data_IF_283372397227
#
_entry.id   IF_283372397227
#
_cell.length_a   1.000
_cell.length_b   1.000
_cell.length_c   1.000
_cell.angle_alpha   90.00
_cell.angle_beta   90.00
_cell.angle_gamma   90.00
#
_symmetry.space_group_name_H-M   'P 1'
#
loop_
_entity.id
_entity.type
_entity.pdbx_description
1 polymer ?
#
# COMPACT_ATOMS: atom_id res chain seq x y z
N UNK A 1 -1.36 -1.29 29.55
CA UNK A 1 -1.86 -1.74 28.17
C UNK A 1 -3.25 -2.07 28.48
N UNK A 2 -4.04 -0.92 28.04
CA UNK A 2 -5.47 -0.90 27.80
C UNK A 2 -5.72 -1.51 26.51
N UNK A 3 -5.29 -2.74 25.84
CA UNK A 3 -5.91 -3.06 24.40
C UNK A 3 -7.17 -3.31 24.21
N UNK A 4 -7.70 -2.22 23.62
CA UNK A 4 -8.38 -2.16 22.72
C UNK A 4 -8.00 -2.93 22.17
N UNK A 5 -8.59 -4.22 21.94
CA UNK A 5 -8.87 -5.37 20.99
C UNK A 5 -9.21 -4.80 19.60
N UNK A 6 -7.72 -4.11 19.01
CA UNK A 6 -8.11 -3.87 17.40
C UNK A 6 -9.19 -4.92 16.91
N UNK A 7 -9.90 -4.62 15.95
CA UNK A 7 -11.10 -5.84 15.14
C UNK A 7 -10.01 -6.92 14.39
N UNK A 8 -10.11 -7.58 14.70
CA UNK A 8 -9.00 -8.96 13.37
C UNK A 8 -8.90 -8.34 12.23
N UNK A 9 -9.62 -8.26 11.61
CA UNK A 9 -10.23 -7.73 10.17
C UNK A 9 -9.35 -6.64 10.27
N UNK A 10 -9.36 -5.60 11.00
CA UNK A 10 -8.69 -4.02 10.64
C UNK A 10 -6.98 -4.60 10.76
N UNK A 11 -6.66 -5.75 12.06
CA UNK A 11 -5.31 -5.88 11.81
C UNK A 11 -4.67 -7.06 10.32
N UNK A 12 -5.91 -7.86 9.59
CA UNK A 12 -5.40 -8.69 8.55
C UNK A 12 -5.68 -7.65 7.27
N UNK A 13 -5.93 -6.41 7.16
CA UNK A 13 -5.86 -5.67 6.56
C UNK A 13 -4.41 -4.54 6.51
N UNK A 14 -4.24 -4.74 7.77
CA UNK A 14 -3.18 -3.90 8.53
C UNK A 14 -1.55 -4.79 7.66
N UNK A 15 -1.22 -6.11 8.52
CA UNK A 15 -0.77 -7.24 7.40
C UNK A 15 -0.81 -7.38 6.20
N UNK A 16 -1.75 -7.70 5.23
CA UNK A 16 -2.03 -7.05 3.90
C UNK A 16 -1.35 -6.01 3.16
N UNK A 17 -1.32 -4.98 4.30
CA UNK A 17 -0.70 -3.90 3.56
C UNK A 17 0.45 -3.89 3.96
N UNK A 18 1.54 -4.33 5.25
CA UNK A 18 2.89 -4.72 5.44
C UNK A 18 3.11 -5.50 4.33
N UNK A 19 3.11 -6.31 4.02
CA UNK A 19 3.39 -7.38 2.77
C UNK A 19 3.31 -6.53 1.65
N UNK A 20 2.43 -5.75 1.25
CA UNK A 20 2.12 -4.93 0.01
C UNK A 20 3.38 -4.26 0.07
N UNK A 21 3.57 -2.88 0.79
CA UNK A 21 4.53 -1.72 1.13
C UNK A 21 6.04 -3.05 0.94
N UNK A 22 5.89 -3.46 1.41
CA UNK A 22 7.43 -4.20 1.74
C UNK A 22 7.49 -4.92 0.10
N UNK A 23 6.42 -5.38 -0.62
CA UNK A 23 6.82 -5.99 -2.03
C UNK A 23 7.18 -4.34 -2.51
N UNK A 24 6.22 -3.39 -2.47
CA UNK A 24 6.68 -2.36 -3.31
C UNK A 24 8.41 -1.81 -3.05
N UNK A 25 8.80 -2.00 -1.76
CA UNK A 25 9.95 -1.49 -1.23
C UNK A 25 10.57 -2.03 -1.94
N UNK A 26 10.91 -3.45 -1.89
CA UNK A 26 11.69 -4.59 -2.56
C UNK A 26 11.75 -4.12 -4.42
N UNK A 27 10.69 -3.82 -5.43
CA UNK A 27 10.37 -3.76 -6.46
C UNK A 27 11.27 -2.30 -6.74
N UNK A 28 10.55 -1.15 -6.02
CA UNK A 28 11.33 -0.03 -5.88
C UNK A 28 12.98 0.25 -5.91
N UNK A 29 13.62 -0.64 -4.47
CA UNK A 29 15.13 -1.14 -4.87
C UNK A 29 15.11 -1.95 -6.11
N UNK A 30 14.79 -3.01 -6.43
CA UNK A 30 14.81 -3.43 -7.52
C UNK A 30 15.39 -2.74 -9.03
N UNK A 31 14.43 -2.19 -9.03
CA UNK A 31 14.13 -0.74 -10.04
C UNK A 31 15.43 0.39 -9.72
N UNK A 32 15.67 0.76 -8.83
CA UNK A 32 16.96 1.21 -8.84
C UNK A 32 18.56 0.50 -8.57
N UNK A 33 18.49 -0.73 -8.39
CA UNK A 33 19.56 -1.59 -8.79
C UNK A 33 19.73 -1.50 -10.18
N UNK A 34 18.24 -1.50 -10.88
CA UNK A 34 18.14 -2.03 -12.89
C UNK A 34 18.87 -0.80 -13.08
N UNK A 35 18.68 0.53 -12.62
CA UNK A 35 18.62 1.40 -13.41
C UNK A 35 20.42 1.70 -13.53
N UNK A 36 20.64 1.61 -12.59
CA UNK A 36 22.36 1.80 -12.75
C UNK A 36 23.26 0.77 -13.92
N UNK A 37 22.18 -0.39 -14.51
CA UNK A 37 22.71 -1.12 -15.58
C UNK A 37 22.66 -0.16 -16.92
N UNK A 38 21.56 0.71 -17.11
CA UNK A 38 21.14 1.37 -18.28
C UNK A 38 21.54 2.57 -18.11
N UNK A 39 22.17 2.88 -19.39
CA UNK A 39 23.12 4.22 -19.80
C UNK A 39 21.70 5.41 -20.35
N UNK A 40 21.63 6.31 -20.19
CA UNK A 40 20.83 7.72 -20.64
C UNK A 40 19.70 8.20 -20.65
N UNK A 41 19.24 8.20 -20.94
CA UNK A 41 17.52 8.78 -20.51
C UNK A 41 17.00 7.76 -19.66
N UNK A 42 16.95 6.32 -20.28
CA UNK A 42 16.33 5.54 -19.75
C UNK A 42 16.90 4.72 -18.57
N UNK A 43 17.88 6.15 -17.84
CA UNK A 43 18.53 5.54 -16.14
C UNK A 43 17.57 6.70 -15.35
N UNK A 44 17.08 7.76 -16.34
CA UNK A 44 16.67 8.94 -15.46
C UNK A 44 15.14 8.34 -14.67
N UNK A 45 14.47 7.80 -16.23
CA UNK A 45 13.11 7.18 -16.14
C UNK A 45 13.01 6.02 -14.78
N UNK A 46 13.87 4.69 -14.97
CA UNK A 46 13.73 3.91 -13.86
C UNK A 46 14.10 4.29 -12.62
N UNK A 47 15.54 5.39 -12.19
CA UNK A 47 15.67 5.91 -11.30
C UNK A 47 14.85 6.41 -10.24
N UNK A 48 14.09 7.80 -11.07
CA UNK A 48 12.78 7.82 -10.77
C UNK A 48 11.80 7.27 -10.46
N UNK A 49 11.27 6.21 -11.56
CA UNK A 49 9.92 5.23 -11.34
C UNK A 49 10.47 4.16 -9.55
N UNK A 50 11.45 4.13 -9.52
CA UNK A 50 12.31 3.62 -8.40
C UNK A 50 12.45 3.97 -7.08
N UNK A 51 12.63 5.22 -7.02
CA UNK A 51 12.59 6.31 -5.80
C UNK A 51 11.10 6.41 -5.25
N UNK A 52 10.13 6.75 -6.35
CA UNK A 52 9.24 6.83 -5.76
C UNK A 52 8.31 5.86 -5.42
N UNK A 53 8.28 4.08 -5.91
CA UNK A 53 7.84 3.46 -5.45
C UNK A 53 8.46 2.95 -4.35
N UNK A 54 9.74 3.09 -3.72
CA UNK A 54 10.48 3.78 -2.33
C UNK A 54 9.96 4.16 -1.25
N UNK A 55 9.32 5.58 -1.97
CA UNK A 55 8.46 6.46 -1.13
C UNK A 55 7.33 5.86 -0.57
N UNK A 56 6.61 5.67 -1.98
CA UNK A 56 5.06 4.96 -1.50
C UNK A 56 5.21 3.68 -0.51
N UNK A 57 5.75 3.02 -0.57
CA UNK A 57 6.29 1.68 0.10
C UNK A 57 6.32 1.97 1.55
N UNK A 58 7.23 2.81 1.72
CA UNK A 58 7.40 3.70 2.88
C UNK A 58 6.17 4.37 3.76
N UNK A 59 5.20 5.06 3.07
CA UNK A 59 3.94 6.05 3.15
C UNK A 59 2.76 4.35 3.64
N UNK A 60 2.91 3.29 2.46
CA UNK A 60 1.75 2.53 2.87
C UNK A 60 2.40 1.69 4.38
N UNK A 61 3.77 1.78 4.65
CA UNK A 61 3.87 0.90 5.75
C UNK A 61 3.76 1.58 6.90
N UNK A 62 3.75 2.75 6.74
CA UNK A 62 3.49 3.83 7.68
C UNK A 62 1.50 4.03 8.41
N UNK A 63 1.04 3.95 6.97
CA UNK A 63 -0.17 4.02 7.11
C UNK A 63 -0.89 2.47 7.78
N UNK A 64 -0.23 1.51 7.53
CA UNK A 64 -0.34 -0.17 8.01
C UNK A 64 -0.56 0.25 9.28
N UNK A 65 0.62 0.67 10.18
CA UNK A 65 1.22 0.57 11.47
C UNK A 65 0.04 1.86 12.12
N UNK A 66 0.17 2.67 11.61
CA UNK A 66 -1.50 3.78 12.03
C UNK A 66 -2.50 3.33 11.59
N UNK A 67 -3.18 2.43 10.94
CA UNK A 67 -4.32 1.20 10.91
C UNK A 67 -4.13 0.56 12.36
N UNK A 68 -3.27 0.11 12.68
CA UNK A 68 -3.65 -0.69 13.74
C UNK A 68 -3.67 0.37 15.35
N UNK A 69 -3.73 1.75 15.72
CA UNK A 69 -4.37 2.32 16.07
C UNK A 69 -5.27 2.96 16.08
N UNK A 70 -5.73 2.55 15.14
CA UNK A 70 -7.28 3.37 14.59
C UNK A 70 -7.53 4.75 14.34
N UNK A 71 -6.26 5.42 13.66
CA UNK A 71 -6.65 6.88 13.90
C UNK A 71 -7.07 6.71 12.26
N UNK A 72 -7.77 8.06 11.89
CA UNK A 72 -8.99 8.24 11.23
C UNK A 72 -7.89 8.76 10.23
N UNK A 73 -6.43 9.49 10.06
CA UNK A 73 -6.10 9.69 8.77
C UNK A 73 -5.22 8.74 7.82
N UNK A 74 -4.98 7.27 8.93
CA UNK A 74 -4.94 5.92 8.63
C UNK A 74 -5.72 5.36 7.48
N UNK A 75 -7.16 5.76 7.94
CA UNK A 75 -8.17 5.15 6.80
C UNK A 75 -8.45 5.87 5.93
N UNK A 76 -8.25 7.36 5.43
CA UNK A 76 -8.01 8.36 4.36
C UNK A 76 -6.96 7.45 3.47
N UNK A 77 -5.80 7.57 4.10
CA UNK A 77 -4.94 7.02 3.41
C UNK A 77 -4.92 5.32 2.54
N UNK A 78 -5.22 4.47 3.65
CA UNK A 78 -5.51 3.08 2.67
C UNK A 78 -6.88 2.65 1.64
N UNK A 79 -7.86 4.06 2.15
CA UNK A 79 -8.82 4.15 1.52
C UNK A 79 -8.04 4.46 -0.24
N UNK A 80 -7.63 5.64 -0.04
CA UNK A 80 -6.63 5.92 -1.30
C UNK A 80 -6.01 5.15 -2.03
N UNK A 81 -4.86 4.42 -1.57
CA UNK A 81 -3.85 3.34 -1.93
C UNK A 81 -4.89 2.49 -2.57
N UNK A 82 -6.18 1.67 -2.12
CA UNK A 82 -6.77 0.77 -2.73
C UNK A 82 -7.40 1.17 -3.75
N UNK A 83 -7.68 2.70 -3.82
CA UNK A 83 -8.20 3.36 -5.36
C UNK A 83 -7.82 2.77 -5.91
N UNK A 84 -6.11 3.78 -5.74
CA UNK A 84 -5.15 3.88 -6.81
C UNK A 84 -4.50 2.04 -7.35
N UNK A 85 -4.69 1.36 -6.51
CA UNK A 85 -4.24 -0.08 -6.79
C UNK A 85 -5.44 -0.35 -7.63
N UNK A 86 -6.76 -0.68 -7.68
CA UNK A 86 -7.69 -0.93 -8.77
C UNK A 86 -7.50 0.15 -9.62
N UNK A 87 -7.19 1.02 -9.47
CA UNK A 87 -7.19 1.91 -11.14
C UNK A 87 -5.79 1.65 -11.47
N UNK A 88 -4.79 1.44 -11.11
CA UNK A 88 -3.30 0.13 -11.79
C UNK A 88 -3.68 -0.53 -12.59
N UNK A 89 -4.59 -1.76 -11.53
CA UNK A 89 -4.85 -3.21 -12.05
C UNK A 89 -5.58 -3.28 -12.95
N UNK A 90 -7.04 -2.51 -13.20
CA UNK A 90 -7.63 -1.78 -14.56
C UNK A 90 -6.65 -2.17 -15.99
N UNK A 91 -5.75 -1.43 -15.30
CA UNK A 91 -4.37 -0.84 -16.85
C UNK A 91 -3.41 -2.34 -16.99
N UNK A 92 -2.92 -2.67 -15.68
CA UNK A 92 -1.88 -3.79 -15.60
C UNK A 92 -2.23 -4.91 -15.83
N UNK A 93 -3.63 -5.49 -15.30
CA UNK A 93 -4.21 -6.89 -15.71
C UNK A 93 -3.57 -6.88 -13.98
N UNK A 94 -4.86 -8.36 -13.19
CA UNK A 94 -4.63 -8.71 -12.11
C UNK A 94 -6.09 -9.10 -11.57
N UNK A 95 -6.68 -9.80 -11.74
CA UNK A 95 -8.36 -10.14 -11.49
C UNK A 95 -7.86 -10.37 -9.82
N UNK A 96 -6.86 -11.24 -8.93
CA UNK A 96 -6.92 -11.76 -7.60
C UNK A 96 -6.63 -10.34 -6.76
N UNK A 97 -5.75 -9.48 -7.66
CA UNK A 97 -5.42 -7.89 -6.76
C UNK A 97 -6.67 -7.09 -6.76
N UNK A 98 -7.60 -7.03 -7.85
CA UNK A 98 -8.44 -6.27 -7.74
C UNK A 98 -10.00 -6.75 -6.95
N UNK A 99 -9.85 -7.72 -6.45
CA UNK A 99 -10.99 -8.65 -5.84
C UNK A 99 -10.62 -8.33 -4.45
N UNK A 100 -8.82 -8.59 -3.95
CA UNK A 100 -8.51 -8.00 -2.65
C UNK A 100 -8.84 -6.80 -2.48
N UNK A 101 -8.81 -5.87 -3.21
CA UNK A 101 -8.83 -4.59 -3.15
C UNK A 101 -10.14 -4.03 -3.05
N UNK A 102 -11.11 -4.61 -3.31
CA UNK A 102 -12.41 -3.99 -3.30
C UNK A 102 -12.84 -4.64 -2.12
N UNK A 103 -12.36 -5.93 -1.46
CA UNK A 103 -12.72 -6.59 -0.34
C UNK A 103 -12.12 -5.67 0.83
N UNK A 104 -11.42 -5.26 1.05
CA UNK A 104 -10.27 -4.55 1.70
C UNK A 104 -11.29 -3.17 1.92
N UNK A 105 -11.29 -2.42 0.75
CA UNK A 105 -12.92 -1.04 1.10
C UNK A 105 -14.09 -1.58 1.22
N UNK A 106 -14.80 -2.75 1.14
CA UNK A 106 -15.96 -2.85 1.81
C UNK A 106 -15.87 -2.75 3.06
N UNK A 107 -14.78 -3.75 3.74
CA UNK A 107 -14.55 -3.85 4.62
C UNK A 107 -14.17 -2.41 5.44
N UNK A 108 -13.53 -1.20 5.14
CA UNK A 108 -13.08 -0.60 5.44
C UNK A 108 -14.18 0.86 5.71
N UNK A 109 -15.19 0.42 4.91
CA UNK A 109 -16.14 1.69 4.84
C UNK A 109 -17.35 0.74 5.68
N UNK A 110 -17.57 -0.50 5.68
CA UNK A 110 -17.95 -0.96 6.95
C UNK A 110 -17.51 -0.63 7.89
N UNK A 111 -16.49 -0.50 8.59
CA UNK A 111 -16.09 -0.34 9.92
C UNK A 111 -15.10 0.80 10.17
N UNK A 112 -16.19 1.99 9.26
CA UNK A 112 -15.25 3.12 9.18
C UNK A 112 -15.58 4.11 10.83
N UNK A 113 -16.82 3.46 11.73
CA UNK A 113 -17.12 4.18 13.11
C UNK A 113 -16.18 4.20 13.64
N UNK A 114 -15.28 2.63 13.39
CA UNK A 114 -14.07 2.27 14.85
C UNK A 114 -13.01 3.47 14.94
N UNK A 115 -12.56 3.98 13.64
CA UNK A 115 -11.46 5.17 13.54
C UNK A 115 -11.92 6.56 13.60
N UNK A 116 -11.27 7.04 14.54
CA UNK A 116 -11.00 8.43 15.22
C UNK A 116 -9.85 9.23 15.27
#
# INVERSE_FOLDING_TARGET
>A
MTGTKTPLGVVVIAVLMIIGGLLDIVSGASLLAGAALLPGWGFIDLAVAGAVSLIWGIVILLAALSLMKLKYWAWLLVVVVNIINIILTVVFGGLISLIISIIILIYLFYQRDLFK
#
